data_IF_005690643676
#
_entry.id   IF_005690643676
#
_cell.length_a   1.000
_cell.length_b   1.000
_cell.length_c   1.000
_cell.angle_alpha   90.00
_cell.angle_beta   90.00
_cell.angle_gamma   90.00
#
_symmetry.space_group_name_H-M   'P 1'
#
loop_
_entity.id
_entity.type
_entity.pdbx_description
1 polymer ?
#
# COMPACT_ATOMS: atom_id res chain seq x y z
N UNK A 1 -12.20 6.45 22.82
CA UNK A 1 -11.46 5.55 22.67
C UNK A 1 -9.99 5.94 23.14
N UNK A 2 -9.11 4.79 23.81
CA UNK A 2 -7.71 4.45 23.50
C UNK A 2 -7.31 4.45 21.91
N UNK A 3 -5.99 5.18 21.84
CA UNK A 3 -5.23 5.22 20.87
C UNK A 3 -4.80 4.03 20.19
N UNK A 4 -4.11 3.73 19.53
CA UNK A 4 -3.44 2.55 18.77
C UNK A 4 -2.47 2.15 19.86
N UNK A 5 -2.31 1.04 19.96
CA UNK A 5 -0.69 0.23 20.23
C UNK A 5 0.16 0.25 19.41
N UNK A 6 1.59 0.97 19.21
CA UNK A 6 2.42 1.03 18.29
C UNK A 6 3.35 -0.03 18.36
N UNK A 7 4.12 -0.38 17.14
CA UNK A 7 5.40 -1.14 17.34
C UNK A 7 6.06 -1.20 16.35
N UNK A 8 7.15 -1.70 16.49
CA UNK A 8 8.42 -2.33 15.48
C UNK A 8 8.39 -3.01 15.15
N UNK A 9 8.21 -3.78 14.11
CA UNK A 9 8.74 -5.28 13.57
C UNK A 9 10.28 -4.94 13.15
N UNK A 10 11.21 -6.12 13.39
CA UNK A 10 12.42 -6.34 12.46
C UNK A 10 12.20 -7.48 11.80
N UNK A 11 12.55 -7.48 10.27
CA UNK A 11 12.13 -8.07 8.90
C UNK A 11 13.62 -7.90 8.07
N UNK A 12 14.01 -8.57 7.29
CA UNK A 12 15.17 -8.87 6.43
C UNK A 12 14.99 -7.22 5.15
N UNK A 13 16.26 -7.16 5.37
CA UNK A 13 16.21 -5.43 4.89
C UNK A 13 15.37 -3.93 4.91
N UNK A 14 14.99 -4.28 6.34
CA UNK A 14 13.86 -3.39 6.93
C UNK A 14 13.38 -3.59 8.47
N UNK A 15 12.97 -1.88 8.95
CA UNK A 15 12.10 -2.27 9.88
C UNK A 15 10.69 -0.98 9.93
N UNK A 16 9.63 -2.10 10.01
CA UNK A 16 8.44 -2.06 9.92
C UNK A 16 7.58 -1.70 11.45
N UNK A 17 6.88 -0.09 10.84
CA UNK A 17 6.35 0.37 12.19
C UNK A 17 4.63 -0.30 11.71
N UNK A 18 3.94 -0.51 13.26
CA UNK A 18 2.70 -1.28 13.04
C UNK A 18 1.90 -0.80 13.73
N UNK A 19 0.34 -0.41 14.16
CA UNK A 19 -0.22 -0.31 14.87
C UNK A 19 -1.24 -1.15 14.79
N UNK A 20 -2.05 -1.13 15.95
CA UNK A 20 -3.40 -2.26 16.32
C UNK A 20 -4.35 -1.78 16.96
N UNK A 21 -5.51 -2.00 17.02
CA UNK A 21 -6.55 -1.41 17.39
C UNK A 21 -7.55 -2.48 17.49
N UNK A 22 -8.28 -2.54 18.89
CA UNK A 22 -9.45 -3.18 18.88
C UNK A 22 -8.86 -4.10 19.83
N UNK A 23 -10.25 -5.75 20.17
CA UNK A 23 -10.19 -6.66 20.30
C UNK A 23 -10.81 -7.45 19.28
N UNK A 24 -10.44 -9.25 19.67
CA UNK A 24 -11.10 -10.17 18.36
C UNK A 24 -10.14 -10.80 17.64
N UNK A 25 -10.50 -11.94 16.95
CA UNK A 25 -10.16 -12.08 15.49
C UNK A 25 -9.19 -11.10 14.81
N UNK A 26 -8.05 -11.07 14.21
CA UNK A 26 -7.10 -10.46 13.85
C UNK A 26 -7.37 -10.24 12.13
N UNK A 27 -7.34 -9.10 12.33
CA UNK A 27 -7.57 -8.42 10.62
C UNK A 27 -6.44 -7.78 10.01
N UNK A 28 -5.58 -7.74 9.58
CA UNK A 28 -4.52 -7.42 8.49
C UNK A 28 -4.97 -5.93 7.99
N UNK A 29 -5.07 -5.15 7.81
CA UNK A 29 -4.75 -4.37 7.27
C UNK A 29 -3.73 -3.34 5.97
N UNK A 30 -3.45 -4.04 4.57
CA UNK A 30 -2.39 -3.81 3.83
C UNK A 30 -2.80 -2.75 3.02
N UNK A 31 -1.94 -1.24 3.73
CA UNK A 31 -2.48 -0.42 2.45
C UNK A 31 -1.34 -0.13 1.42
N UNK A 32 -2.48 0.17 0.15
CA UNK A 32 -1.70 0.82 -1.22
C UNK A 32 -1.04 2.13 -1.23
N UNK A 33 -0.41 2.10 -2.40
CA UNK A 33 0.36 3.82 -2.60
C UNK A 33 1.60 4.12 -1.96
N UNK A 34 0.91 5.49 -1.43
CA UNK A 34 1.89 6.03 -0.48
C UNK A 34 1.65 6.45 0.86
N UNK A 35 0.15 5.45 1.07
CA UNK A 35 -0.23 5.93 2.61
C UNK A 35 0.25 5.08 3.65
N UNK A 36 0.32 4.19 4.15
CA UNK A 36 1.37 3.81 5.19
C UNK A 36 -0.05 3.24 5.81
N UNK A 37 -0.30 3.23 7.44
CA UNK A 37 -0.92 2.95 8.52
C UNK A 37 -2.14 4.16 8.64
N UNK A 38 -1.49 5.32 8.10
CA UNK A 38 -2.33 6.34 8.00
C UNK A 38 -3.61 6.45 6.88
N UNK A 39 -3.50 5.74 6.16
CA UNK A 39 -4.24 5.52 4.99
C UNK A 39 -5.52 4.86 5.07
N UNK A 40 -5.24 3.98 5.75
CA UNK A 40 -5.95 3.08 6.49
C UNK A 40 -6.96 3.37 7.58
N UNK A 41 -6.30 4.26 8.30
CA UNK A 41 -6.57 4.35 9.93
C UNK A 41 -8.20 4.53 9.74
N UNK A 42 -9.18 5.34 9.69
CA UNK A 42 -10.56 5.38 9.61
C UNK A 42 -11.12 4.08 9.32
N UNK A 43 -10.82 3.03 8.48
CA UNK A 43 -11.28 1.85 8.25
C UNK A 43 -11.02 0.97 9.25
N UNK A 44 -9.66 1.02 9.65
CA UNK A 44 -9.25 0.13 11.29
C UNK A 44 -9.95 1.22 12.41
N UNK A 45 -10.47 1.71 12.04
CA UNK A 45 -10.89 2.51 13.91
C UNK A 45 -12.18 2.21 13.75
N UNK A 46 -12.99 2.03 12.49
CA UNK A 46 -14.74 1.50 12.34
C UNK A 46 -14.42 0.11 12.74
N UNK A 47 -13.63 -1.02 12.16
CA UNK A 47 -13.82 -2.11 12.28
C UNK A 47 -13.11 -2.48 13.66
N UNK A 48 -12.31 -1.74 14.24
CA UNK A 48 -11.50 -1.93 15.64
C UNK A 48 -12.72 -2.39 16.97
N UNK A 49 -14.00 -2.15 16.33
CA UNK A 49 -15.38 -2.77 17.28
C UNK A 49 -15.47 -4.03 17.71
N UNK A 50 -14.88 -4.80 16.30
CA UNK A 50 -15.03 -6.25 16.18
C UNK A 50 -14.22 -7.43 16.05
N UNK A 51 -12.92 -6.36 15.58
CA UNK A 51 -11.52 -6.92 15.12
C UNK A 51 -10.45 -6.35 15.92
N UNK A 52 -9.48 -7.33 15.83
CA UNK A 52 -7.72 -6.75 15.95
C UNK A 52 -7.84 -6.51 15.02
N UNK A 53 -7.65 -5.31 14.66
CA UNK A 53 -7.17 -4.55 13.43
C UNK A 53 -5.71 -4.08 13.73
N UNK A 54 -4.79 -4.61 12.70
CA UNK A 54 -3.38 -4.59 12.50
C UNK A 54 -3.17 -3.93 10.95
N UNK A 55 -2.75 -2.62 11.37
CA UNK A 55 -1.92 -1.86 9.94
C UNK A 55 -0.21 -1.59 10.00
N UNK A 56 0.15 -1.10 9.19
CA UNK A 56 1.15 -0.91 8.70
C UNK A 56 1.78 -0.12 8.11
N UNK A 57 2.70 0.41 8.17
CA UNK A 57 3.37 1.70 7.12
C UNK A 57 4.44 0.27 6.30
N UNK A 58 4.68 0.44 4.83
CA UNK A 58 5.23 -0.58 4.35
C UNK A 58 6.61 -0.32 4.18
N UNK A 59 7.34 -1.51 3.94
CA UNK A 59 9.16 -1.37 4.11
C UNK A 59 9.45 -0.20 2.78
N UNK A 60 10.32 1.25 3.63
CA UNK A 60 10.26 2.07 2.74
C UNK A 60 9.60 3.21 2.72
N UNK A 61 8.56 3.09 3.45
CA UNK A 61 7.25 3.96 3.57
C UNK A 61 7.23 4.79 5.16
N UNK A 62 6.95 5.87 4.97
CA UNK A 62 6.77 6.49 6.00
C UNK A 62 7.47 6.31 7.45
N UNK A 63 6.99 5.71 8.05
CA UNK A 63 7.74 5.44 9.50
C UNK A 63 8.84 4.15 9.28
N UNK A 64 8.21 3.52 8.49
CA UNK A 64 9.17 1.92 8.06
C UNK A 64 10.58 1.89 7.16
N UNK A 65 11.27 2.04 7.75
CA UNK A 65 12.87 2.06 7.10
C UNK A 65 13.75 0.86 6.33
N UNK A 66 14.10 1.47 5.56
CA UNK A 66 15.07 0.34 4.84
C UNK A 66 16.73 0.15 4.89
N UNK A 67 17.28 -0.59 4.77
CA UNK A 67 18.33 -0.78 5.63
C UNK A 67 19.25 -0.10 4.52
N UNK A 68 18.84 -0.42 3.28
CA UNK A 68 19.58 0.06 2.22
C UNK A 68 18.25 0.84 1.21
N UNK A 69 18.17 2.30 1.80
CA UNK A 69 17.31 2.87 0.53
C UNK A 69 17.32 2.72 -1.00
N UNK A 70 18.10 2.08 -1.34
CA UNK A 70 18.57 2.03 -2.47
C UNK A 70 17.96 0.76 -3.13
N UNK A 71 17.67 -0.15 -2.55
CA UNK A 71 17.11 -1.58 -2.42
C UNK A 71 15.83 -1.77 -3.44
N UNK A 72 15.98 -2.56 -4.18
CA UNK A 72 14.66 -2.85 -5.29
C UNK A 72 14.05 -3.78 -4.51
N UNK A 73 12.44 -2.64 -4.81
CA UNK A 73 11.41 -3.66 -3.85
C UNK A 73 10.71 -4.81 -4.78
N UNK A 74 10.30 -5.83 -4.04
CA UNK A 74 9.41 -6.85 -4.38
C UNK A 74 8.41 -7.21 -4.25
N UNK A 75 7.29 -7.56 -5.05
CA UNK A 75 5.68 -7.81 -4.22
C UNK A 75 6.27 -9.46 -3.20
N UNK A 76 7.21 -10.07 -3.61
CA UNK A 76 7.31 -11.22 -2.63
C UNK A 76 8.14 -10.89 -1.20
N UNK A 77 8.78 -9.46 -1.09
CA UNK A 77 9.39 -8.85 0.38
C UNK A 77 8.25 -8.53 0.84
N UNK A 78 7.27 -7.58 0.63
CA UNK A 78 6.15 -7.02 0.67
C UNK A 78 5.14 -8.05 1.42
N UNK A 79 4.95 -9.51 0.81
CA UNK A 79 4.28 -10.73 0.97
C UNK A 79 4.91 -11.14 2.42
N UNK A 80 6.16 -11.45 2.12
CA UNK A 80 6.97 -11.90 3.70
C UNK A 80 6.55 -11.09 4.80
N UNK A 81 7.55 -9.40 4.56
CA UNK A 81 6.44 -8.64 5.57
C UNK A 81 5.10 -8.84 6.27
N UNK A 82 4.42 -8.95 5.23
CA UNK A 82 2.68 -9.33 5.88
C UNK A 82 2.73 -10.71 6.73
N UNK A 83 3.56 -11.83 5.97
CA UNK A 83 3.56 -12.71 6.55
C UNK A 83 4.21 -12.66 8.18
N UNK A 84 5.24 -11.47 8.41
CA UNK A 84 6.04 -11.96 9.75
C UNK A 84 5.08 -10.81 10.45
N UNK A 85 4.42 -10.10 10.16
CA UNK A 85 3.02 -9.21 11.32
C UNK A 85 2.09 -10.44 11.71
N UNK A 86 1.72 -11.58 10.82
CA UNK A 86 0.66 -12.49 10.81
C UNK A 86 1.44 -13.16 12.28
N UNK A 87 3.04 -13.52 11.67
CA UNK A 87 3.80 -14.37 13.01
C UNK A 87 3.10 -13.86 14.24
N UNK A 88 4.11 -12.23 14.01
CA UNK A 88 4.03 -11.69 15.11
C UNK A 88 2.54 -11.84 16.48
N UNK A 89 1.35 -11.22 15.51
CA UNK A 89 0.23 -10.57 15.87
C UNK A 89 -0.10 -11.69 16.24
N UNK A 90 -0.80 -13.08 15.76
CA UNK A 90 -1.21 -14.50 15.93
C UNK A 90 -0.84 -15.63 15.41
N UNK A 91 0.19 -15.80 15.74
CA UNK A 91 1.43 -17.20 15.67
C UNK A 91 0.59 -18.48 15.33
N UNK A 92 0.52 -18.93 14.22
CA UNK A 92 0.07 -20.44 13.78
C UNK A 92 -1.75 -19.81 13.19
N UNK A 93 -1.99 -19.02 13.76
CA UNK A 93 -3.54 -18.79 13.38
C UNK A 93 -3.91 -18.33 12.26
N UNK A 94 -4.67 -18.93 11.15
CA UNK A 94 -5.24 -17.79 10.38
C UNK A 94 -5.98 -16.45 10.71
N UNK A 95 -5.40 -15.79 9.55
CA UNK A 95 -6.09 -13.88 9.66
C UNK A 95 -7.02 -13.57 8.65
N UNK A 96 -7.81 -12.97 9.00
CA UNK A 96 -8.41 -12.31 7.73
C UNK A 96 -7.47 -10.92 7.70
N UNK A 97 -7.18 -10.67 5.64
CA UNK A 97 -6.26 -10.01 4.90
C UNK A 97 -7.24 -9.00 4.44
N UNK A 98 -7.19 -8.04 4.38
CA UNK A 98 -7.40 -6.83 3.32
C UNK A 98 -6.43 -6.10 2.94
N UNK A 99 -5.85 -6.23 1.38
CA UNK A 99 -5.26 -5.36 0.79
C UNK A 99 -5.64 -4.56 -0.27
N UNK A 100 -5.57 -3.10 -0.28
CA UNK A 100 -5.35 -2.29 -1.18
C UNK A 100 -4.56 -1.75 -2.17
N UNK A 101 -4.91 -1.68 -3.70
CA UNK A 101 -3.89 -1.48 -4.73
C UNK A 101 -2.42 -2.36 -4.78
N UNK A 102 -1.88 -1.95 -4.40
CA UNK A 102 -0.37 -2.31 -4.17
C UNK A 102 -0.13 -3.13 -3.12
N UNK A 103 -0.93 -2.85 -1.95
CA UNK A 103 -1.29 -3.94 -0.66
C UNK A 103 -2.31 -5.08 -1.10
N UNK A 104 -3.06 -5.01 -2.20
CA UNK A 104 -3.64 -6.20 -2.38
C UNK A 104 -2.90 -7.26 -3.55
N UNK A 105 -1.68 -6.63 -4.45
CA UNK A 105 -0.96 -7.67 -4.81
C UNK A 105 -0.19 -8.36 -3.71
N UNK A 106 0.52 -7.54 -3.25
CA UNK A 106 0.83 -8.40 -1.68
C UNK A 106 0.51 -9.21 -0.97
N UNK A 107 -0.87 -8.84 -0.68
CA UNK A 107 -2.05 -9.88 -0.21
C UNK A 107 -2.27 -11.18 -1.30
N UNK A 108 -1.99 -10.93 -1.90
CA UNK A 108 -2.94 -12.23 -3.26
C UNK A 108 -1.47 -13.20 -3.37
N UNK A 109 -0.47 -12.16 -3.41
CA UNK A 109 1.23 -12.97 -3.58
C UNK A 109 1.41 -13.69 -2.07
N UNK A 110 1.04 -13.01 -0.76
CA UNK A 110 1.07 -13.98 0.51
C UNK A 110 -0.22 -15.18 0.37
N UNK A 111 -1.51 -14.85 -0.08
CA UNK A 111 -2.57 -16.14 -0.20
C UNK A 111 -1.95 -16.88 -1.27
N UNK A 112 -1.01 -16.57 -1.81
CA UNK A 112 -0.62 -17.88 -3.34
C UNK A 112 0.75 -18.58 -2.43
N UNK A 113 1.94 -17.97 -1.66
CA UNK A 113 2.32 -18.94 -0.90
C UNK A 113 2.21 -19.27 0.34
N UNK A 114 1.12 -18.59 1.10
CA UNK A 114 1.01 -18.92 2.37
C UNK A 114 -0.59 -19.23 2.64
N UNK A 115 -1.41 -20.08 2.01
CA UNK A 115 -2.51 -19.96 2.35
C UNK A 115 -3.51 -20.21 3.55
N UNK A 116 -2.47 -21.19 4.22
CA UNK A 116 -2.71 -21.76 5.47
C UNK A 116 -2.75 -20.54 6.51
N UNK A 117 -2.49 -19.36 6.25
CA UNK A 117 -2.36 -18.01 6.98
C UNK A 117 -3.44 -17.47 6.62
N UNK A 118 -4.09 -17.28 5.59
CA UNK A 118 -5.31 -15.79 5.25
C UNK A 118 -6.71 -17.17 5.29
N UNK A 119 -7.60 -17.08 6.81
CA UNK A 119 -8.80 -17.29 6.51
C UNK A 119 -9.66 -16.61 5.61
N UNK A 120 -9.84 -15.51 5.42
CA UNK A 120 -10.13 -14.53 4.42
C UNK A 120 -9.23 -13.43 3.54
N UNK A 121 -9.74 -13.39 2.32
CA UNK A 121 -8.76 -11.99 1.59
C UNK A 121 -9.70 -11.31 1.12
N UNK A 122 -10.18 -10.20 1.16
CA UNK A 122 -10.62 -8.82 -0.18
C UNK A 122 -9.27 -8.10 -0.23
N UNK A 123 -9.28 -8.16 -1.59
CA UNK A 123 -8.48 -7.59 -2.71
C UNK A 123 -9.16 -6.52 -3.29
N UNK A 124 -8.73 -5.33 -2.90
CA UNK A 124 -9.50 -4.43 -3.04
C UNK A 124 -8.56 -3.14 -4.33
N UNK A 125 -9.08 -3.65 -5.59
CA UNK A 125 -8.47 -2.99 -6.67
C UNK A 125 -6.84 -3.31 -7.25
N UNK A 126 -6.48 -4.57 -7.02
CA UNK A 126 -5.47 -4.57 -7.26
C UNK A 126 -4.97 -4.49 -8.94
N UNK A 127 -3.82 -3.89 -9.23
CA UNK A 127 -3.52 -3.47 -10.28
C UNK A 127 -2.59 -4.82 -10.84
N UNK A 128 -3.55 -5.77 -11.33
CA UNK A 128 -3.10 -7.27 -11.89
C UNK A 128 -3.21 -7.08 -13.35
N UNK A 129 -2.81 -6.15 -14.14
CA UNK A 129 -2.88 -5.34 -15.33
C UNK A 129 -2.65 -6.98 -16.39
N UNK A 130 -2.07 -7.76 -15.72
CA UNK A 130 -1.63 -8.39 -16.93
C UNK A 130 -2.78 -9.87 -17.39
N UNK A 131 -3.42 -9.52 -16.34
CA UNK A 131 -4.58 -10.39 -16.54
C UNK A 131 -5.68 -9.83 -17.36
N UNK A 132 -5.50 -8.60 -17.54
CA UNK A 132 -6.67 -7.72 -18.45
C UNK A 132 -6.66 -7.86 -19.89
N UNK A 133 -7.61 -7.92 -20.66
CA UNK A 133 -7.64 -8.22 -22.10
C UNK A 133 -7.14 -6.65 -22.95
N UNK A 134 -7.02 -5.83 -22.21
CA UNK A 134 -5.46 -4.54 -22.81
C UNK A 134 -4.77 -4.60 -22.00
N UNK A 135 -4.02 -5.49 -21.46
CA UNK A 135 -2.79 -5.33 -20.85
C UNK A 135 -1.57 -5.17 -21.35
N UNK A 136 -1.38 -5.12 -22.45
CA UNK A 136 -0.64 -4.75 -23.45
C UNK A 136 -0.86 -2.74 -23.47
N UNK A 137 -1.71 -2.22 -23.46
CA UNK A 137 -1.79 -0.75 -23.30
C UNK A 137 -1.27 -0.05 -21.84
N UNK A 138 -1.39 -1.25 -20.93
CA UNK A 138 -1.06 -1.19 -19.36
C UNK A 138 0.21 -1.18 -19.22
N UNK A 139 0.76 -1.94 -20.14
CA UNK A 139 2.66 -2.02 -20.31
C UNK A 139 3.03 -1.08 -21.02
N UNK A 140 2.22 -0.90 -21.98
CA UNK A 140 2.91 0.71 -22.34
C UNK A 140 2.72 2.00 -22.00
N UNK A 141 1.24 2.08 -20.87
CA UNK A 141 1.37 3.24 -20.17
C UNK A 141 2.47 3.43 -19.41
N UNK A 142 3.00 2.09 -18.44
CA UNK A 142 4.27 1.67 -17.40
C UNK A 142 5.45 2.50 -18.07
N UNK A 143 5.43 1.10 -19.35
CA UNK A 143 6.89 1.72 -19.56
C UNK A 143 7.08 3.34 -19.71
N UNK A 144 5.70 4.08 -20.30
CA UNK A 144 6.10 5.83 -20.54
C UNK A 144 6.20 6.27 -18.91
N UNK A 145 5.65 5.85 -18.04
CA UNK A 145 5.89 6.40 -17.05
C UNK A 145 7.48 6.06 -16.12
N UNK A 146 7.85 5.56 -16.85
CA UNK A 146 9.14 4.65 -16.32
C UNK A 146 9.89 5.56 -17.04
N UNK A 147 10.06 5.97 -18.17
CA UNK A 147 10.64 6.83 -19.20
C UNK A 147 10.77 7.85 -18.71
N UNK A 148 9.44 8.52 -18.56
CA UNK A 148 9.48 9.68 -18.09
C UNK A 148 10.11 10.14 -17.00
N UNK A 149 9.86 9.37 -15.91
CA UNK A 149 10.87 9.56 -14.58
C UNK A 149 12.15 9.41 -14.81
N UNK A 150 12.54 8.94 -15.95
CA UNK A 150 14.35 9.33 -15.77
C UNK A 150 14.56 10.45 -16.51
N UNK A 151 13.63 10.67 -17.74
CA UNK A 151 13.89 12.06 -18.57
C UNK A 151 13.57 12.94 -18.09
N UNK A 152 12.20 13.30 -17.39
CA UNK A 152 11.73 14.66 -17.24
C UNK A 152 11.50 14.53 -15.45
N UNK A 153 12.10 13.74 -14.72
CA UNK A 153 11.87 13.74 -13.07
C UNK A 153 10.08 13.30 -12.98
N UNK A 154 10.10 13.41 -11.68
CA UNK A 154 8.60 12.65 -11.10
C UNK A 154 7.26 13.70 -11.29
N UNK A 155 7.31 15.08 -11.36
CA UNK A 155 5.84 15.86 -11.76
C UNK A 155 5.34 15.08 -12.94
N UNK A 156 6.11 15.62 -14.48
CA UNK A 156 5.71 14.83 -15.50
C UNK A 156 5.48 13.33 -15.51
N UNK A 157 6.46 12.68 -15.00
CA UNK A 157 5.60 10.94 -14.70
C UNK A 157 4.31 10.66 -14.24
N UNK A 158 4.30 11.44 -13.13
CA UNK A 158 3.18 11.72 -12.13
C UNK A 158 1.74 11.88 -13.18
N UNK A 159 2.00 12.83 -13.87
CA UNK A 159 0.99 13.17 -15.15
C UNK A 159 0.54 12.74 -16.11
N UNK A 160 1.42 11.73 -16.17
CA UNK A 160 1.27 10.50 -17.30
C UNK A 160 0.72 9.33 -16.65
N UNK A 161 1.25 9.05 -15.66
CA UNK A 161 0.34 8.03 -14.66
C UNK A 161 -0.81 8.80 -14.65
N UNK A 162 -1.43 9.38 -14.12
CA UNK A 162 -2.62 9.65 -13.44
C UNK A 162 -3.81 10.15 -14.90
N UNK A 163 -3.01 10.60 -15.96
CA UNK A 163 -4.00 10.61 -17.11
C UNK A 163 -4.42 9.04 -18.14
N UNK A 164 -3.26 8.48 -17.59
CA UNK A 164 -3.47 7.06 -18.17
C UNK A 164 -4.21 6.07 -17.31
N UNK A 165 -4.78 6.26 -15.91
CA UNK A 165 -5.45 5.77 -14.95
C UNK A 165 -6.85 6.77 -15.30
N UNK A 166 -7.20 7.91 -16.10
CA UNK A 166 -8.55 8.53 -16.20
C UNK A 166 -9.31 7.71 -16.86
N UNK A 167 -10.64 7.34 -16.78
CA UNK A 167 -11.69 6.48 -17.67
C UNK A 167 -12.76 7.57 -18.20
N UNK A 168 -13.21 7.46 -19.72
CA UNK A 168 -13.85 7.92 -20.29
C UNK A 168 -15.07 8.86 -19.51
N UNK A 169 -15.39 9.47 -19.39
CA UNK A 169 -15.86 10.55 -18.17
C UNK A 169 -15.84 10.85 -17.01
N UNK A 170 -14.60 10.58 -16.57
CA UNK A 170 -13.58 11.78 -15.55
C UNK A 170 -13.36 12.99 -15.75
N UNK A 171 -14.40 13.68 -15.08
CA UNK A 171 -14.23 14.95 -14.73
C UNK A 171 -12.57 15.37 -14.32
N UNK A 172 -12.75 16.69 -14.47
CA UNK A 172 -10.97 16.71 -14.01
C UNK A 172 -10.85 17.16 -12.25
N UNK A 173 -9.80 16.85 -12.04
CA UNK A 173 -9.82 16.69 -10.07
C UNK A 173 -10.26 18.07 -9.80
N UNK A 174 -10.65 17.51 -8.07
CA UNK A 174 -11.24 19.11 -7.64
C UNK A 174 -10.74 20.52 -8.22
N UNK A 175 -11.68 21.27 -7.85
CA UNK A 175 -10.98 22.73 -8.72
C UNK A 175 -10.33 23.36 -7.77
N UNK A 176 -9.28 23.93 -8.61
CA UNK A 176 -8.01 25.33 -8.27
C UNK A 176 -8.65 25.71 -6.95
N UNK A 177 -8.35 25.89 -6.10
CA UNK A 177 -8.38 26.92 -4.54
C UNK A 177 -9.43 26.03 -3.63
N UNK A 178 -9.34 25.08 -3.03
CA UNK A 178 -10.40 24.13 -2.53
C UNK A 178 -9.21 23.76 -1.48
N UNK A 179 -9.48 24.63 -0.27
CA UNK A 179 -8.89 24.86 0.90
C UNK A 179 -9.22 23.50 1.88
N UNK A 180 -8.49 22.47 1.75
CA UNK A 180 -8.60 21.44 2.51
C UNK A 180 -8.71 21.53 3.89
N UNK A 181 -9.37 20.47 4.66
CA UNK A 181 -9.37 20.58 5.72
C UNK A 181 -7.97 19.90 6.74
N UNK A 182 -7.73 20.58 8.16
CA UNK A 182 -6.11 20.44 7.91
C UNK A 182 -5.73 18.81 8.17
N UNK A 183 -6.86 17.96 7.94
CA UNK A 183 -6.37 16.54 8.58
C UNK A 183 -6.39 15.83 6.93
N UNK A 184 -7.11 16.54 5.85
CA UNK A 184 -6.86 16.07 4.30
C UNK A 184 -5.74 17.04 3.88
N UNK A 185 -4.97 18.12 4.23
CA UNK A 185 -3.75 18.62 3.88
C UNK A 185 -2.78 18.04 4.65
N UNK A 186 -2.75 17.39 5.61
CA UNK A 186 -1.84 16.52 6.25
C UNK A 186 -1.63 15.15 5.75
N UNK A 187 -3.04 14.94 4.97
CA UNK A 187 -2.62 13.64 3.92
C UNK A 187 -2.31 13.80 2.80
N UNK A 188 -2.56 14.46 1.91
CA UNK A 188 -1.86 15.03 0.91
C UNK A 188 -0.36 15.71 1.13
N UNK A 189 0.07 16.07 2.33
CA UNK A 189 1.74 15.59 2.35
C UNK A 189 2.26 14.91 2.33
N UNK A 190 1.63 13.56 2.98
CA UNK A 190 2.46 12.44 3.07
C UNK A 190 2.66 12.20 1.97
N UNK A 191 1.26 11.65 1.25
CA UNK A 191 1.08 11.70 -0.31
C UNK A 191 1.96 11.88 -0.99
N UNK A 192 2.65 13.13 -0.66
CA UNK A 192 3.20 13.64 -1.84
C UNK A 192 4.82 13.35 -1.65
N UNK A 193 5.13 13.26 -0.33
CA UNK A 193 6.51 13.33 0.29
C UNK A 193 6.71 11.52 -0.21
N UNK A 194 5.78 10.75 -0.13
CA UNK A 194 5.92 8.97 -0.48
C UNK A 194 5.92 8.77 -2.03
N UNK A 195 5.83 9.84 -2.95
CA UNK A 195 5.37 9.46 -4.13
C UNK A 195 6.88 9.19 -5.16
N UNK A 196 7.78 10.00 -4.80
CA UNK A 196 9.61 9.34 -5.29
C UNK A 196 9.14 8.00 -5.38
N UNK A 197 9.56 7.33 -4.00
CA UNK A 197 9.48 6.15 -3.67
C UNK A 197 8.34 5.11 -4.41
N UNK A 198 7.30 5.31 -4.31
CA UNK A 198 6.17 4.69 -5.08
C UNK A 198 6.36 4.71 -6.18
N UNK A 199 6.42 5.97 -7.01
CA UNK A 199 7.00 5.53 -8.59
C UNK A 199 8.09 5.21 -9.25
N UNK A 200 9.00 5.55 -8.43
CA UNK A 200 10.32 4.81 -8.70
C UNK A 200 10.52 3.28 -8.30
N UNK A 201 10.09 2.89 -7.59
CA UNK A 201 10.48 1.40 -6.53
C UNK A 201 8.91 0.83 -6.64
N UNK A 202 7.81 0.95 -6.41
CA UNK A 202 6.81 -0.14 -6.45
C UNK A 202 6.00 0.03 -7.57
N UNK A 203 6.01 1.03 -8.32
CA UNK A 203 4.91 0.66 -9.55
C UNK A 203 5.90 0.00 -10.52
N UNK A 204 7.19 0.48 -10.90
CA UNK A 204 8.08 -0.91 -11.63
C UNK A 204 7.91 -2.22 -11.03
N UNK A 205 8.11 -2.46 -9.31
CA UNK A 205 7.74 -3.84 -8.93
C UNK A 205 6.46 -4.79 -8.95
N UNK A 206 5.52 -3.74 -9.22
CA UNK A 206 4.01 -4.21 -8.65
C UNK A 206 3.02 -4.48 -9.90
N UNK A 207 3.75 -4.22 -10.75
CA UNK A 207 2.48 -3.61 -12.22
C UNK A 207 3.52 -4.18 -13.53
#
# INVERSE_FOLDING_TARGET
MTGPTVGTLRVDGATLHYEVRGHGPLLLLIPGGTGGAAAVAGLAEALATEWTVATYDPRGMSRSTLDDPGAEQTVAEHADDAFRLLELLSPGEPARVFGASSGAVAALHLLTTRPERVALLVAHEPPVVEVLPDAAEHRALLARVRDTLQAQGLMPAMAVFAAGLRRAGDTAGPPAGVTLPPQAAARAERTMAGLPFFVGRIVPAFM
#
